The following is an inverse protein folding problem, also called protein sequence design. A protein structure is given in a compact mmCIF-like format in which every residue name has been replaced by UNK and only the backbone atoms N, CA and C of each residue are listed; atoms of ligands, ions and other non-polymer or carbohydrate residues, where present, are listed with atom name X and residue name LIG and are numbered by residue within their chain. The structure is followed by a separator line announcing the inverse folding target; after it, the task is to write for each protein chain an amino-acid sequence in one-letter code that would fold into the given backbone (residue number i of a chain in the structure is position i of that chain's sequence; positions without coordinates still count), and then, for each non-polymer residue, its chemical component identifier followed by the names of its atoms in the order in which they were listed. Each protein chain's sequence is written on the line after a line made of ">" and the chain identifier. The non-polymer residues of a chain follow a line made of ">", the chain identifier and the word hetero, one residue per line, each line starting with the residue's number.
data_IF_744875959148
#
_entry.id   IF_744875959148
#
_cell.length_a   1.000
_cell.length_b   1.000
_cell.length_c   1.000
_cell.angle_alpha   90.00
_cell.angle_beta   90.00
_cell.angle_gamma   90.00
#
_symmetry.space_group_name_H-M   'P 1'
#
loop_
_entity.id
_entity.type
_entity.pdbx_description
1 polymer ?
#
# COMPACT_ATOMS: atom_id res chain seq x y z
N UNK A 1 -8.59 -28.51 -3.13
CA UNK A 1 -7.61 -27.07 -4.30
C UNK A 1 -7.28 -26.06 -3.76
N UNK A 2 -5.88 -25.67 -3.89
CA UNK A 2 -5.91 -24.14 -3.16
C UNK A 2 -5.11 -23.04 -4.68
N UNK A 3 -5.60 -22.40 -4.38
CA UNK A 3 -4.95 -21.22 -5.21
C UNK A 3 -3.84 -20.33 -4.12
N UNK A 4 -2.68 -20.85 -4.69
CA UNK A 4 -1.60 -20.80 -3.77
C UNK A 4 -1.49 -18.80 -4.63
N UNK A 5 -1.45 -17.99 -3.90
CA UNK A 5 -1.27 -16.66 -4.18
C UNK A 5 -0.07 -16.08 -3.95
N UNK A 6 1.05 -15.61 -4.24
CA UNK A 6 2.54 -15.05 -3.77
C UNK A 6 2.32 -13.65 -4.33
N UNK A 7 2.91 -13.13 -3.22
CA UNK A 7 3.66 -11.20 -3.60
C UNK A 7 4.30 -11.17 -2.06
N UNK A 8 5.53 -10.90 -2.22
CA UNK A 8 6.43 -10.34 -1.47
C UNK A 8 6.39 -9.05 -0.85
N UNK A 9 6.89 -8.46 -1.62
CA UNK A 9 6.88 -6.67 -1.18
C UNK A 9 6.63 -5.97 -2.62
N UNK A 10 5.43 -4.72 -2.25
CA UNK A 10 5.11 -4.35 -3.45
C UNK A 10 5.71 -2.85 -2.83
N UNK A 11 5.08 -1.88 -3.73
CA UNK A 11 5.16 -0.12 -3.26
C UNK A 11 3.95 0.38 -3.69
N UNK A 12 3.56 1.15 -3.08
CA UNK A 12 1.94 1.85 -2.96
C UNK A 12 1.83 2.71 -4.17
N UNK A 13 0.62 2.28 -4.91
CA UNK A 13 0.66 3.36 -6.29
C UNK A 13 1.03 2.79 -7.33
N UNK A 14 2.37 1.64 -7.19
CA UNK A 14 2.66 1.29 -8.55
C UNK A 14 2.11 0.00 -8.77
N UNK A 15 1.95 -0.88 -9.84
CA UNK A 15 1.68 -2.12 -10.37
C UNK A 15 2.78 -3.15 -9.23
N UNK A 16 1.67 -4.27 -9.10
CA UNK A 16 3.07 -5.18 -8.15
C UNK A 16 2.57 -6.39 -9.23
N UNK A 17 3.11 -7.47 -9.45
CA UNK A 17 2.35 -8.67 -9.99
C UNK A 17 2.43 -9.96 -9.07
N UNK A 18 1.02 -10.33 -8.99
CA UNK A 18 1.10 -11.49 -8.28
C UNK A 18 1.17 -12.97 -9.15
N UNK A 19 2.04 -13.56 -8.31
CA UNK A 19 2.30 -14.98 -8.53
C UNK A 19 1.27 -16.21 -8.45
N UNK A 20 0.77 -16.93 -9.39
CA UNK A 20 -0.90 -17.47 -8.41
C UNK A 20 -0.17 -19.23 -9.48
N UNK A 21 -0.31 -19.95 -8.19
CA UNK A 21 0.11 -21.74 -8.26
C UNK A 21 -1.66 -22.34 -8.07
N UNK A 22 -1.84 -23.24 -8.85
CA UNK A 22 -3.02 -24.05 -8.40
C UNK A 22 -2.76 -25.52 -9.22
N UNK A 23 -3.23 -26.50 -7.95
CA UNK A 23 -2.80 -28.03 -8.34
C UNK A 23 -3.96 -28.74 -9.02
N UNK A 24 -5.20 -28.42 -9.51
CA UNK A 24 -6.31 -29.12 -10.13
C UNK A 24 -6.81 -28.35 -11.49
N UNK A 25 -6.92 -29.05 -12.34
CA UNK A 25 -8.16 -28.99 -13.71
C UNK A 25 -9.48 -28.94 -13.96
N UNK A 26 -10.01 -29.73 -12.71
CA UNK A 26 -11.58 -30.14 -12.76
C UNK A 26 -12.31 -29.41 -11.93
N UNK A 27 -13.67 -28.95 -12.15
CA UNK A 27 -14.48 -28.43 -11.19
C UNK A 27 -14.86 -26.89 -11.68
N UNK A 28 -16.38 -27.24 -11.13
CA UNK A 28 -17.14 -25.49 -12.09
C UNK A 28 -16.71 -24.63 -10.92
N UNK A 29 -16.58 -24.41 -10.16
CA UNK A 29 -16.30 -23.23 -8.75
C UNK A 29 -15.33 -22.47 -9.66
N UNK A 30 -15.69 -20.87 -8.16
CA UNK A 30 -14.89 -19.94 -9.43
C UNK A 30 -14.12 -19.62 -8.26
N UNK A 31 -13.28 -18.86 -8.43
CA UNK A 31 -12.04 -18.10 -7.82
C UNK A 31 -12.13 -16.72 -7.58
N UNK A 32 -11.84 -16.07 -6.42
CA UNK A 32 -11.40 -15.06 -6.11
C UNK A 32 -10.16 -14.56 -5.30
N UNK A 33 -9.69 -13.24 -5.62
CA UNK A 33 -8.28 -13.08 -5.12
C UNK A 33 -9.16 -11.74 -4.55
N UNK A 34 -8.89 -11.23 -3.07
CA UNK A 34 -9.28 -9.99 -2.31
C UNK A 34 -7.59 -9.87 -0.97
N UNK A 35 -7.80 -8.92 -0.92
CA UNK A 35 -6.88 -8.19 -0.25
C UNK A 35 -7.43 -7.51 1.09
N UNK A 36 -6.44 -7.67 2.45
CA UNK A 36 -6.52 -6.76 3.47
C UNK A 36 -5.64 -6.29 3.64
N UNK A 37 -5.52 -4.94 4.13
CA UNK A 37 -4.34 -4.20 4.60
C UNK A 37 -5.04 -2.74 5.28
N UNK A 38 -4.63 -2.93 6.57
CA UNK A 38 -5.45 -2.65 8.03
C UNK A 38 -7.06 -2.33 7.87
N UNK A 39 -7.19 -1.26 7.85
CA UNK A 39 -8.99 -1.80 7.52
C UNK A 39 -9.02 -1.45 6.46
N UNK A 40 -8.50 -1.17 5.54
CA UNK A 40 -8.95 -1.33 3.86
C UNK A 40 -9.30 -2.94 3.35
N UNK A 41 -9.84 -3.23 2.55
CA UNK A 41 -10.28 -4.49 2.60
C UNK A 41 -10.75 -4.39 0.20
N UNK A 42 -10.40 -5.27 -0.59
CA UNK A 42 -10.95 -4.72 -1.71
C UNK A 42 -10.88 -6.23 -2.32
N UNK A 43 -11.64 -6.55 -3.89
CA UNK A 43 -11.25 -7.42 -4.26
C UNK A 43 -10.39 -7.14 -5.98
N UNK A 44 -9.21 -8.05 -5.52
CA UNK A 44 -8.43 -8.01 -6.85
C UNK A 44 -8.67 -8.23 -8.33
N UNK A 45 -9.20 -9.68 -8.14
CA UNK A 45 -9.44 -10.28 -9.15
C UNK A 45 -11.20 -11.35 -8.99
N UNK A 46 -11.83 -11.33 -9.53
CA UNK A 46 -12.77 -12.10 -9.42
C UNK A 46 -13.52 -13.00 -10.10
N UNK A 47 -14.29 -14.02 -10.38
CA UNK A 47 -14.86 -15.17 -10.74
C UNK A 47 -14.08 -15.84 -11.75
N UNK A 48 -12.84 -16.00 -11.05
CA UNK A 48 -12.31 -17.19 -12.20
C UNK A 48 -12.62 -18.48 -11.97
N UNK A 49 -12.27 -19.53 -13.43
CA UNK A 49 -12.94 -20.49 -13.55
C UNK A 49 -11.07 -20.87 -13.28
N UNK A 50 -10.63 -21.87 -12.81
CA UNK A 50 -9.48 -22.37 -12.15
C UNK A 50 -8.61 -22.88 -13.02
N UNK A 51 -9.32 -23.55 -14.45
CA UNK A 51 -8.56 -23.85 -15.64
C UNK A 51 -7.92 -22.84 -16.25
N UNK A 52 -8.91 -21.47 -16.24
CA UNK A 52 -8.45 -20.09 -16.80
C UNK A 52 -7.90 -19.04 -15.84
N UNK A 53 -7.46 -19.17 -14.63
CA UNK A 53 -6.63 -18.39 -13.51
C UNK A 53 -5.17 -18.31 -14.41
N UNK A 54 -4.89 -16.76 -14.84
CA UNK A 54 -3.68 -16.70 -15.03
C UNK A 54 -2.46 -16.82 -14.66
N UNK A 55 -1.22 -17.21 -14.72
CA UNK A 55 0.16 -17.25 -13.83
C UNK A 55 0.90 -16.37 -13.06
N UNK A 56 0.34 -15.36 -13.45
CA UNK A 56 0.58 -13.59 -12.96
C UNK A 56 -0.81 -12.61 -13.19
N UNK A 57 -0.83 -12.16 -11.76
CA UNK A 57 -2.10 -10.73 -12.38
C UNK A 57 -1.12 -9.79 -11.68
N UNK A 58 -1.60 -8.77 -12.62
CA UNK A 58 -0.63 -7.37 -12.45
C UNK A 58 -2.11 -6.40 -11.57
N UNK A 59 -1.55 -6.19 -10.35
CA UNK A 59 -2.32 -5.40 -9.54
C UNK A 59 -1.96 -3.78 -9.25
N UNK A 60 -2.56 -3.04 -9.30
CA UNK A 60 -2.40 -1.59 -9.19
C UNK A 60 -2.72 -1.45 -7.23
N UNK A 61 -1.55 -1.48 -7.23
CA UNK A 61 -1.46 -1.18 -5.25
C UNK A 61 -2.51 0.45 -4.86
N UNK A 62 -2.96 -0.12 -4.18
CA UNK A 62 -4.07 1.35 -4.06
C UNK A 62 -3.17 2.36 -3.33
N UNK A 63 -3.55 3.68 -3.74
CA UNK A 63 -2.35 4.95 -3.01
C UNK A 63 -3.43 4.93 -1.69
N UNK A 64 -4.57 4.74 -1.47
CA UNK A 64 -5.50 4.82 -0.26
C UNK A 64 -4.32 4.14 0.92
N UNK A 65 -3.32 3.25 0.54
CA UNK A 65 -2.81 2.22 1.60
C UNK A 65 -2.14 2.83 2.33
N UNK A 66 -1.00 4.21 1.81
CA UNK A 66 -0.74 5.47 2.55
C UNK A 66 -1.32 5.51 3.53
N UNK A 67 -2.76 5.69 3.89
CA UNK A 67 -3.34 6.03 4.83
C UNK A 67 -2.98 5.13 6.29
N UNK A 68 -3.01 3.91 5.89
CA UNK A 68 -2.89 3.14 6.98
C UNK A 68 -1.33 2.63 8.18
N UNK A 69 -0.59 3.60 7.22
CA UNK A 69 0.71 3.42 7.46
C UNK A 69 1.29 5.11 8.18
N UNK A 70 1.05 6.07 8.53
CA UNK A 70 0.86 7.50 8.49
C UNK A 70 2.59 7.39 9.19
N UNK A 71 3.11 6.70 10.28
CA UNK A 71 4.28 6.77 10.95
C UNK A 71 5.14 5.32 10.29
N UNK A 72 5.05 4.97 9.26
CA UNK A 72 5.89 3.94 9.01
C UNK A 72 6.30 4.18 7.73
N UNK A 73 7.19 3.27 7.15
CA UNK A 73 7.77 2.78 5.72
C UNK A 73 6.67 1.71 5.08
N UNK A 74 6.70 0.79 6.10
CA UNK A 74 5.86 -0.15 5.40
C UNK A 74 4.44 -0.67 6.72
N UNK A 75 3.97 -1.57 5.87
CA UNK A 75 3.11 -2.45 6.73
C UNK A 75 2.52 -3.84 6.19
N UNK A 76 2.41 -4.77 6.81
CA UNK A 76 1.92 -6.09 6.11
C UNK A 76 0.46 -6.38 5.89
N UNK A 77 -0.02 -6.83 4.77
CA UNK A 77 -1.16 -6.95 4.38
C UNK A 77 -1.34 -8.36 4.33
N UNK A 78 -2.76 -9.46 4.09
CA UNK A 78 -3.39 -10.56 3.41
C UNK A 78 -3.66 -10.44 1.83
N UNK A 79 -2.81 -11.50 1.19
CA UNK A 79 -3.86 -12.02 0.06
C UNK A 79 -4.93 -12.65 0.52
N UNK A 80 -6.07 -12.97 -0.27
CA UNK A 80 -7.09 -13.97 0.60
C UNK A 80 -7.62 -14.72 -0.61
N UNK A 81 -7.32 -15.95 -1.23
CA UNK A 81 -8.25 -16.47 -2.03
C UNK A 81 -8.97 -16.92 -1.81
N UNK A 82 -10.36 -17.35 -2.25
CA UNK A 82 -11.73 -17.55 -2.09
C UNK A 82 -12.23 -18.21 -3.24
N UNK A 83 -13.23 -19.33 -2.87
CA UNK A 83 -13.60 -20.28 -3.60
C UNK A 83 -14.61 -20.95 -3.25
N UNK A 84 -15.66 -20.38 -4.02
CA UNK A 84 -16.95 -19.92 -4.66
C UNK A 84 -17.79 -21.45 -5.05
N UNK A 85 -18.40 -21.98 -4.72
CA UNK A 85 -19.06 -23.52 -5.28
C UNK A 85 -20.54 -23.74 -4.51
N UNK A 86 -21.68 -23.37 -5.76
CA UNK A 86 -22.87 -23.70 -5.13
C UNK A 86 -23.45 -22.91 -4.40
N UNK A 87 -23.07 -21.36 -4.72
CA UNK A 87 -23.52 -20.28 -3.81
C UNK A 87 -22.81 -20.31 -2.50
N UNK A 88 -21.57 -21.02 -2.21
CA UNK A 88 -21.19 -21.35 -0.88
C UNK A 88 -19.89 -20.68 -1.30
N UNK A 89 -19.36 -19.38 -0.94
CA UNK A 89 -17.86 -19.08 -0.35
C UNK A 89 -17.21 -18.69 0.60
N UNK A 90 -15.86 -20.23 0.57
CA UNK A 90 -14.92 -20.20 1.50
C UNK A 90 -13.55 -19.83 1.43
N UNK A 91 -12.98 -19.31 2.32
CA UNK A 91 -11.19 -19.00 2.54
C UNK A 91 -10.37 -20.57 1.46
N UNK A 92 -10.09 -20.28 0.65
CA UNK A 92 -8.94 -20.96 0.07
C UNK A 92 -7.73 -21.38 0.55
N UNK A 93 -7.12 -19.96 0.18
CA UNK A 93 -5.78 -19.75 1.06
C UNK A 93 -5.37 -18.49 1.31
N UNK A 94 -4.12 -18.33 2.28
CA UNK A 94 -4.41 -16.91 2.68
C UNK A 94 -2.65 -16.94 2.65
N UNK A 95 -2.03 -16.01 2.08
CA UNK A 95 -0.92 -15.17 2.29
C UNK A 95 -0.55 -14.09 2.65
N UNK A 96 0.99 -13.62 2.85
CA UNK A 96 0.95 -11.85 3.14
C UNK A 96 2.05 -11.32 2.13
N UNK A 97 1.67 -10.11 2.41
CA UNK A 97 2.89 -9.06 1.28
C UNK A 97 2.99 -7.91 2.19
N UNK A 98 3.87 -7.05 1.93
CA UNK A 98 4.66 -6.28 2.90
C UNK A 98 4.48 -5.00 1.44
N UNK A 99 3.88 -3.97 2.06
CA UNK A 99 3.29 -2.91 1.09
C UNK A 99 4.07 -1.90 1.04
N UNK A 100 4.81 -1.09 0.92
CA UNK A 100 6.09 0.33 1.02
C UNK A 100 5.39 1.37 0.42
N UNK A 101 6.07 2.69 1.30
CA UNK A 101 5.64 3.94 0.29
C UNK A 101 7.05 3.98 -0.63
N UNK A 102 6.89 4.49 -1.78
CA UNK A 102 8.18 4.79 -2.40
C UNK A 102 9.31 5.90 -1.72
N UNK A 103 10.58 4.94 -1.72
CA UNK A 103 11.63 5.93 -1.14
C UNK A 103 11.37 7.74 -1.06
N UNK A 104 11.30 7.85 -2.55
CA UNK A 104 11.18 9.47 -3.02
C UNK A 104 9.54 10.20 -2.85
N UNK A 105 8.58 9.42 -2.21
CA UNK A 105 7.41 9.56 -1.56
C UNK A 105 7.46 10.08 0.05
N UNK A 106 8.67 9.79 0.49
CA UNK A 106 8.89 9.56 1.79
C UNK A 106 9.16 11.40 2.20
N UNK A 107 8.61 11.98 2.97
CA UNK A 107 8.80 13.26 3.07
C UNK A 107 10.28 13.80 3.96
N UNK A 108 11.10 14.33 3.85
CA UNK A 108 11.79 14.28 4.59
C UNK A 108 12.74 15.51 5.00
N UNK A 109 12.98 15.75 6.00
CA UNK A 109 13.67 17.43 6.22
C UNK A 109 15.20 16.95 6.78
N UNK A 110 15.69 17.39 5.82
CA UNK A 110 17.64 17.39 6.30
C UNK A 110 17.72 18.07 7.97
N UNK A 111 17.86 17.17 8.94
CA UNK A 111 18.69 17.46 9.62
C UNK A 111 19.83 18.14 10.27
N UNK A 112 20.67 18.65 8.89
CA UNK A 112 21.97 18.84 8.56
C UNK A 112 22.13 20.70 8.96
N UNK A 113 20.65 20.84 8.21
CA UNK A 113 20.21 22.39 7.70
C UNK A 113 19.85 23.00 9.52
N UNK A 114 20.74 23.90 9.19
CA UNK A 114 20.76 24.56 10.80
C UNK A 114 20.52 26.05 10.57
N UNK A 115 19.85 26.54 9.44
CA UNK A 115 19.45 27.54 9.57
C UNK A 115 18.02 28.09 8.95
N UNK A 116 17.37 28.77 9.02
CA UNK A 116 16.03 28.79 8.80
C UNK A 116 15.86 29.22 7.01
N UNK A 117 16.76 29.76 6.83
CA UNK A 117 16.65 29.98 4.94
C UNK A 117 17.04 28.82 4.47
N UNK A 118 17.96 27.88 4.88
CA UNK A 118 17.92 26.39 4.48
C UNK A 118 16.78 25.59 4.64
N UNK A 119 16.33 26.07 5.73
CA UNK A 119 14.74 25.08 5.90
C UNK A 119 14.14 25.96 4.83
N UNK A 120 14.36 26.51 4.96
CA UNK A 120 12.78 27.70 3.86
C UNK A 120 13.11 27.22 2.20
N UNK A 121 14.44 26.79 2.40
CA UNK A 121 14.46 25.83 0.82
C UNK A 121 13.49 24.86 0.44
N UNK A 122 14.31 23.98 1.31
CA UNK A 122 13.57 22.63 1.20
C UNK A 122 12.04 22.47 1.48
N UNK A 123 11.58 23.69 2.40
CA UNK A 123 9.93 23.76 2.17
C UNK A 123 9.55 24.77 1.16
N UNK A 124 10.03 25.06 -0.03
CA UNK A 124 9.49 25.45 -0.96
C UNK A 124 8.02 25.47 -1.29
N UNK A 125 7.44 26.08 -0.99
CA UNK A 125 5.27 25.92 -1.55
C UNK A 125 4.76 25.35 -0.20
N UNK A 126 5.66 25.04 1.19
CA UNK A 126 4.75 24.90 1.89
C UNK A 126 4.97 26.08 2.96
N UNK A 127 3.79 26.09 3.88
CA UNK A 127 3.92 27.42 4.93
C UNK A 127 4.61 26.94 6.02
N UNK A 128 5.57 27.73 6.71
CA UNK A 128 6.35 28.06 8.24
C UNK A 128 5.92 28.87 8.62
N UNK A 129 6.19 28.92 9.76
CA UNK A 129 6.33 29.75 10.92
C UNK A 129 7.29 29.72 12.20
N UNK A 130 7.80 30.88 12.06
CA UNK A 130 9.24 30.80 13.35
C UNK A 130 8.82 31.47 14.06
N UNK A 131 8.72 31.13 15.45
CA UNK A 131 8.94 32.00 16.37
C UNK A 131 9.75 32.74 17.15
N UNK A 132 9.99 33.73 16.76
CA UNK A 132 11.53 34.49 17.32
C UNK A 132 11.42 34.34 18.63
N UNK A 133 12.77 33.95 18.99
CA UNK A 133 13.35 34.21 20.58
C UNK A 133 13.60 32.44 21.33
N UNK A 134 12.71 31.55 20.52
CA UNK A 134 12.07 30.20 20.80
C UNK A 134 13.15 29.39 19.88
N UNK A 135 14.02 28.45 20.14
CA UNK A 135 14.88 27.48 19.56
C UNK A 135 13.54 26.36 19.10
N UNK A 136 12.42 26.50 18.65
CA UNK A 136 11.76 25.86 18.22
C UNK A 136 11.08 26.50 16.91
N UNK A 137 11.23 25.74 15.51
CA UNK A 137 10.86 25.77 14.64
C UNK A 137 9.30 24.94 14.07
N UNK A 138 8.20 25.98 14.22
CA UNK A 138 7.01 25.00 13.75
C UNK A 138 6.92 25.04 12.58
N UNK A 139 6.55 23.91 12.04
CA UNK A 139 6.89 23.72 10.72
C UNK A 139 5.29 22.91 10.12
N UNK A 140 4.09 23.53 9.27
CA UNK A 140 2.96 23.00 8.94
C UNK A 140 3.31 22.64 7.50
N UNK A 141 3.65 20.95 7.41
CA UNK A 141 3.55 20.51 6.05
C UNK A 141 2.20 20.01 5.31
N UNK A 142 1.44 21.17 4.30
CA UNK A 142 0.55 21.42 3.91
C UNK A 142 1.19 20.70 2.16
N UNK A 143 1.79 19.71 2.33
CA UNK A 143 2.38 19.49 0.81
C UNK A 143 1.41 18.16 0.39
N UNK A 144 0.75 18.56 -0.97
CA UNK A 144 -0.27 17.57 -1.61
C UNK A 144 1.01 16.14 -1.32
N UNK A 145 0.93 14.87 -1.11
CA UNK A 145 1.29 13.95 -1.42
C UNK A 145 1.76 13.40 -2.59
N UNK A 146 2.74 12.93 -2.90
CA UNK A 146 3.24 11.99 -3.95
C UNK A 146 2.75 10.35 -3.97
N UNK A 147 2.62 10.25 -5.10
CA UNK A 147 2.25 8.78 -5.56
C UNK A 147 2.78 8.05 -4.13
N UNK A 148 1.78 7.02 -3.28
CA UNK A 148 2.24 6.53 -2.39
C UNK A 148 2.93 7.22 -1.46
N UNK A 149 2.67 8.57 -0.93
CA UNK A 149 2.86 8.76 0.41
C UNK A 149 1.57 9.55 0.88
N UNK A 150 1.49 9.91 2.18
CA UNK A 150 0.20 10.48 3.06
C UNK A 150 0.90 11.28 4.03
N UNK A 151 0.21 12.50 4.23
CA UNK A 151 0.55 13.38 5.51
C UNK A 151 -0.91 12.94 6.24
N UNK A 152 -1.08 12.49 7.52
CA UNK A 152 -2.27 12.37 8.26
C UNK A 152 -2.96 13.31 8.85
N UNK A 153 -1.29 13.91 9.50
CA UNK A 153 -1.58 14.91 10.79
C UNK A 153 -0.64 15.75 10.62
N UNK A 154 -1.07 17.17 11.18
CA UNK A 154 -0.17 17.95 10.99
C UNK A 154 1.58 18.55 11.93
N UNK A 155 2.23 18.64 11.58
CA UNK A 155 3.71 18.42 12.49
C UNK A 155 3.92 19.86 13.02
N UNK A 156 4.06 19.82 14.64
CA UNK A 156 4.18 21.18 15.35
C UNK A 156 5.63 20.92 15.41
#
# INVERSE_FOLDING_TARGET
>A
MALITKLSTCVIGENAVISTEGSSTSGTGRYSIEYEFGDLTGVIKDNMLFSSVPATITWKIPAAFAKEIPYATSKTGKLISYYTFAGKKDVNYTSTFTAKIADDAVPTIDSTVATTDAISSQLSGHTKTIISGVSTVQINLYATPTTGAYIKDKWC
#
